data_IF_001231025357
#
_entry.id   IF_001231025357
#
_cell.length_a   1.000
_cell.length_b   1.000
_cell.length_c   1.000
_cell.angle_alpha   90.00
_cell.angle_beta   90.00
_cell.angle_gamma   90.00
#
_symmetry.space_group_name_H-M   'P 1'
#
loop_
_entity.id
_entity.type
_entity.pdbx_description
1 polymer ?
#
# COMPACT_ATOMS: atom_id res chain seq x y z
N UNK A 1 -16.82 15.54 20.42
CA UNK A 1 -16.13 14.07 20.97
C UNK A 1 -14.64 13.70 21.47
N UNK A 2 -13.84 14.76 20.40
CA UNK A 2 -12.46 14.77 20.45
C UNK A 2 -11.84 15.73 21.68
N UNK A 3 -12.74 17.02 21.80
CA UNK A 3 -12.40 18.02 22.69
C UNK A 3 -12.82 17.25 24.18
N UNK A 4 -13.58 16.39 24.46
CA UNK A 4 -13.54 15.75 25.34
C UNK A 4 -12.63 15.34 26.30
N UNK A 5 -11.94 14.14 25.30
CA UNK A 5 -10.49 13.56 25.44
C UNK A 5 -9.43 14.49 25.82
N UNK A 6 -9.27 15.35 25.16
CA UNK A 6 -7.83 16.85 25.37
C UNK A 6 -8.08 16.76 26.61
N UNK A 7 -6.56 16.92 26.94
CA UNK A 7 -6.15 16.96 28.18
C UNK A 7 -6.37 15.93 29.56
N UNK A 8 -7.16 14.61 28.93
CA UNK A 8 -8.02 13.89 30.24
C UNK A 8 -6.91 13.06 30.32
N UNK A 9 -7.07 12.10 31.99
CA UNK A 9 -6.13 11.25 31.93
C UNK A 9 -6.88 9.76 31.18
N UNK A 10 -5.54 8.45 31.14
CA UNK A 10 -6.24 7.49 30.33
C UNK A 10 -6.86 7.13 31.91
N UNK A 11 -8.32 6.38 31.21
CA UNK A 11 -9.31 5.56 32.28
C UNK A 11 -10.01 6.78 32.89
N UNK A 12 -10.10 7.96 33.37
CA UNK A 12 -11.37 9.17 33.17
C UNK A 12 -12.59 8.81 32.50
N UNK A 13 -12.11 8.83 31.31
CA UNK A 13 -13.37 8.55 30.44
C UNK A 13 -13.48 7.39 29.20
N UNK A 14 -14.34 6.82 28.71
CA UNK A 14 -15.09 5.68 28.06
C UNK A 14 -13.53 4.96 26.94
N UNK A 15 -12.87 4.00 27.43
CA UNK A 15 -11.46 3.46 26.39
C UNK A 15 -12.64 3.92 25.11
N UNK A 16 -11.26 4.95 24.29
CA UNK A 16 -11.03 5.30 23.01
C UNK A 16 -9.81 5.49 22.52
N UNK A 17 -9.97 5.56 21.17
CA UNK A 17 -8.51 5.63 20.57
C UNK A 17 -8.07 7.19 20.53
N UNK A 18 -8.87 8.04 21.11
CA UNK A 18 -8.37 9.28 21.21
C UNK A 18 -7.67 9.72 22.16
N UNK A 19 -8.25 9.08 23.42
CA UNK A 19 -7.40 8.68 24.82
C UNK A 19 -6.00 8.26 24.18
N UNK A 20 -5.74 7.40 23.58
CA UNK A 20 -4.31 6.94 23.17
C UNK A 20 -3.35 8.29 22.64
N UNK A 21 -3.93 8.48 21.46
CA UNK A 21 -3.66 9.79 20.76
C UNK A 21 -3.31 11.09 22.18
N UNK A 22 -4.18 11.61 22.50
CA UNK A 22 -3.75 12.87 23.42
C UNK A 22 -2.22 12.05 24.84
N UNK A 23 -2.52 11.01 25.01
CA UNK A 23 -2.00 9.90 26.19
C UNK A 23 -0.25 10.48 25.01
N UNK A 24 0.09 9.88 24.08
CA UNK A 24 1.30 9.83 23.15
C UNK A 24 1.43 11.64 23.19
N UNK A 25 0.49 12.46 22.37
CA UNK A 25 0.92 13.82 21.95
C UNK A 25 1.21 14.36 23.56
N UNK A 26 0.78 14.46 24.87
CA UNK A 26 0.86 14.62 26.04
C UNK A 26 2.51 14.49 26.24
N UNK A 27 2.90 12.60 26.26
CA UNK A 27 4.00 12.33 26.26
C UNK A 27 5.13 12.68 25.59
N UNK A 28 5.10 12.99 24.39
CA UNK A 28 5.75 14.07 23.18
C UNK A 28 6.02 15.08 23.60
N UNK A 29 5.08 15.92 24.03
CA UNK A 29 5.42 17.25 24.81
C UNK A 29 6.05 17.72 26.26
N UNK A 30 5.96 16.58 27.14
CA UNK A 30 6.29 16.45 28.20
C UNK A 30 7.45 16.38 28.69
N UNK A 31 7.78 15.08 27.91
CA UNK A 31 9.42 14.55 28.19
C UNK A 31 10.49 14.65 26.68
N UNK A 32 9.68 15.50 26.22
CA UNK A 32 10.52 15.74 24.43
C UNK A 32 11.32 14.52 23.88
N UNK A 33 9.91 13.57 23.91
CA UNK A 33 10.74 12.51 23.34
C UNK A 33 9.55 11.70 22.22
N UNK A 34 9.52 11.29 21.37
CA UNK A 34 9.00 10.86 20.00
C UNK A 34 8.53 9.72 20.23
N UNK A 35 7.02 9.70 19.91
CA UNK A 35 6.20 8.35 20.53
C UNK A 35 6.03 7.41 18.98
N UNK A 36 5.38 6.20 19.08
CA UNK A 36 5.12 5.91 18.18
C UNK A 36 3.60 4.73 18.67
N UNK A 37 2.87 5.04 17.82
CA UNK A 37 1.37 4.35 17.92
C UNK A 37 1.39 3.11 16.96
N UNK A 38 1.33 1.96 17.14
CA UNK A 38 1.16 0.41 17.03
C UNK A 38 -0.20 0.02 16.38
N UNK A 39 -0.73 -0.05 15.20
CA UNK A 39 -2.24 -0.64 14.78
C UNK A 39 -2.15 -1.95 14.85
N UNK A 40 -2.37 -3.16 15.18
CA UNK A 40 -1.93 -4.45 15.23
C UNK A 40 -3.53 -4.97 15.19
N UNK A 41 -3.81 -6.18 14.59
CA UNK A 41 -5.10 -7.01 14.71
C UNK A 41 -5.39 -8.09 13.44
N UNK A 42 -6.43 -8.73 13.34
CA UNK A 42 -6.72 -9.23 12.24
C UNK A 42 -7.38 -8.80 11.14
N UNK A 43 -7.19 -8.61 9.67
CA UNK A 43 -7.70 -8.34 8.29
C UNK A 43 -8.94 -8.38 9.02
N UNK A 44 -9.20 -6.78 8.48
CA UNK A 44 -10.86 -6.39 8.75
C UNK A 44 -11.59 -6.03 9.84
N UNK A 45 -10.35 -6.42 11.43
CA UNK A 45 -10.30 -5.39 12.51
C UNK A 45 -10.80 -4.06 12.75
N UNK A 46 -10.57 -2.95 11.68
CA UNK A 46 -10.47 -1.45 11.65
C UNK A 46 -9.35 -0.95 11.80
N UNK A 47 -8.27 -1.91 11.50
CA UNK A 47 -6.74 -0.90 12.19
C UNK A 47 -6.91 0.38 11.07
N UNK A 48 -7.45 0.33 9.90
CA UNK A 48 -7.48 1.61 9.01
C UNK A 48 -7.78 2.92 9.03
N UNK A 49 -9.43 2.27 9.79
CA UNK A 49 -9.97 3.40 10.46
C UNK A 49 -9.81 3.99 11.71
N UNK A 50 -9.07 3.17 12.58
CA UNK A 50 -8.21 2.92 13.78
C UNK A 50 -7.18 4.25 13.76
N UNK A 51 -6.37 3.87 12.78
CA UNK A 51 -5.40 5.10 12.30
C UNK A 51 -5.75 6.18 12.14
N UNK A 52 -7.03 6.25 10.98
CA UNK A 52 -7.72 7.39 10.48
C UNK A 52 -8.29 8.39 11.30
N UNK A 53 -8.93 7.68 12.43
CA UNK A 53 -9.33 8.60 14.06
C UNK A 53 -8.07 9.01 14.48
N UNK A 54 -7.04 8.26 14.88
CA UNK A 54 -5.71 9.13 15.36
C UNK A 54 -5.38 9.52 14.81
N UNK A 55 -4.97 10.12 13.24
CA UNK A 55 -4.75 10.79 12.68
C UNK A 55 -5.17 12.41 12.86
N UNK A 56 -6.92 11.96 12.39
CA UNK A 56 -7.38 13.22 12.80
C UNK A 56 -7.65 13.71 14.29
N UNK A 57 -7.27 13.05 15.41
CA UNK A 57 -7.46 13.76 16.59
C UNK A 57 -5.36 14.22 17.17
N UNK A 58 -4.50 13.85 16.29
CA UNK A 58 -3.69 14.19 16.13
C UNK A 58 -3.46 16.10 15.24
N UNK A 59 -3.77 15.59 14.50
CA UNK A 59 -3.94 16.79 13.61
C UNK A 59 -4.98 17.81 13.78
N UNK A 60 -6.08 17.31 14.98
CA UNK A 60 -6.71 18.27 15.61
C UNK A 60 -6.43 19.39 17.22
N UNK A 61 -5.41 18.30 17.86
CA UNK A 61 -4.80 19.02 18.63
C UNK A 61 -3.40 19.23 18.52
N UNK A 62 -2.61 19.55 17.02
CA UNK A 62 -1.15 20.01 17.16
C UNK A 62 -1.67 20.91 15.23
N UNK A 63 -2.80 20.89 15.10
CA UNK A 63 -3.36 21.86 13.85
C UNK A 63 -3.44 23.33 14.33
N UNK A 64 -3.20 23.99 13.47
CA UNK A 64 -2.82 25.37 13.24
C UNK A 64 -4.70 26.29 13.04
N UNK A 65 -4.83 27.29 13.85
CA UNK A 65 -6.15 27.46 13.94
C UNK A 65 -7.02 28.00 12.33
N UNK A 66 -5.80 27.85 11.50
CA UNK A 66 -6.09 29.09 9.81
C UNK A 66 -6.23 27.75 8.69
N UNK A 67 -7.83 26.99 8.61
CA UNK A 67 -8.13 26.07 7.44
C UNK A 67 -7.69 26.88 6.37
N UNK A 68 -6.65 26.59 5.69
CA UNK A 68 -6.01 26.76 4.34
C UNK A 68 -6.29 25.04 3.83
N UNK A 69 -7.14 25.33 2.88
CA UNK A 69 -7.46 23.71 2.11
C UNK A 69 -6.18 22.94 1.97
N UNK A 70 -5.14 23.61 1.84
CA UNK A 70 -3.89 23.27 1.86
C UNK A 70 -3.08 23.21 2.71
N UNK A 71 -3.46 23.21 3.69
CA UNK A 71 -2.64 23.11 4.95
C UNK A 71 -2.16 21.38 5.23
N UNK A 72 -0.96 21.36 5.93
CA UNK A 72 -0.12 20.20 6.21
C UNK A 72 -1.13 18.75 7.06
N UNK A 73 -2.38 19.25 7.82
CA UNK A 73 -3.00 18.80 8.35
C UNK A 73 -3.90 18.26 7.22
N UNK A 74 -4.56 18.94 6.35
CA UNK A 74 -5.65 18.23 5.37
C UNK A 74 -4.20 17.08 3.96
N UNK A 75 -3.59 17.66 3.63
CA UNK A 75 -2.50 16.95 2.68
C UNK A 75 -2.07 15.64 3.80
N UNK A 76 -2.07 15.34 5.10
CA UNK A 76 -1.80 13.75 5.95
C UNK A 76 -3.23 13.52 5.31
N UNK A 77 -4.34 13.73 5.87
CA UNK A 77 -5.80 13.70 6.07
C UNK A 77 -5.76 12.48 4.44
N UNK A 78 -6.06 14.02 3.32
CA UNK A 78 -6.39 13.35 1.87
C UNK A 78 -5.13 12.69 1.26
N UNK A 79 -4.33 12.09 1.94
CA UNK A 79 -3.20 11.67 1.72
C UNK A 79 -3.90 9.73 1.36
N UNK A 80 -4.64 9.58 2.87
CA UNK A 80 -5.22 8.07 3.02
C UNK A 80 -6.12 7.50 1.56
N UNK A 81 -7.56 8.38 1.50
CA UNK A 81 -8.25 8.19 0.08
C UNK A 81 -7.29 7.46 -0.85
N UNK A 82 -6.40 8.45 -1.35
CA UNK A 82 -5.04 8.15 -2.54
C UNK A 82 -4.54 7.26 -2.59
N UNK A 83 -3.95 6.81 -1.36
CA UNK A 83 -2.65 5.70 -1.17
C UNK A 83 -4.17 4.40 -0.91
N UNK A 84 -5.28 4.51 -0.70
CA UNK A 84 -6.16 3.04 -0.64
C UNK A 84 -6.54 3.03 -2.31
N UNK A 85 -6.82 4.14 -2.77
CA UNK A 85 -7.07 4.12 -4.08
C UNK A 85 -6.30 2.94 -5.10
N UNK A 86 -5.20 3.43 -4.57
CA UNK A 86 -3.95 2.54 -5.20
C UNK A 86 -3.28 1.36 -4.62
N UNK A 87 -3.44 1.18 -3.31
CA UNK A 87 -2.56 0.00 -2.28
C UNK A 87 -4.20 -0.91 -1.64
N UNK A 88 -5.22 -0.64 -1.53
CA UNK A 88 -5.95 -1.46 -1.34
C UNK A 88 -6.63 -1.89 -2.04
N UNK A 89 -7.45 -3.19 -1.72
CA UNK A 89 -7.89 -3.82 -2.52
C UNK A 89 -8.98 -4.85 -1.61
N UNK A 90 -10.35 -5.17 -2.99
CA UNK A 90 -11.42 -5.93 -2.14
C UNK A 90 -10.61 -7.56 -1.58
N UNK A 91 -10.79 -8.53 -0.80
CA UNK A 91 -10.16 -9.45 -0.21
C UNK A 91 -11.62 -10.29 0.12
N UNK A 92 -11.37 -11.28 0.15
CA UNK A 92 -12.41 -12.51 0.56
C UNK A 92 -13.39 -11.88 2.03
N UNK A 93 -12.14 -11.63 2.69
CA UNK A 93 -12.31 -10.95 4.30
C UNK A 93 -12.82 -9.18 4.31
N UNK A 94 -12.56 -8.73 3.45
CA UNK A 94 -12.82 -7.27 3.95
C UNK A 94 -13.00 -6.32 2.34
N UNK A 95 -13.67 -5.57 1.80
CA UNK A 95 -14.20 -4.87 0.93
C UNK A 95 -13.19 -3.98 0.24
N UNK A 96 -11.96 -3.52 1.53
CA UNK A 96 -11.17 -2.18 1.46
C UNK A 96 -9.87 -2.84 2.21
N UNK A 97 -9.21 -3.97 2.44
CA UNK A 97 -8.09 -4.33 2.54
C UNK A 97 -6.72 -3.68 2.28
N UNK A 98 -6.19 -3.46 3.20
CA UNK A 98 -4.54 -2.18 2.65
C UNK A 98 -3.94 -3.64 2.13
N UNK A 99 -3.65 -3.69 1.10
CA UNK A 99 -2.47 -4.54 0.14
C UNK A 99 -1.00 -3.85 0.37
N UNK A 100 -0.57 -2.94 1.56
CA UNK A 100 0.70 -2.32 1.49
C UNK A 100 0.60 -2.36 3.33
N UNK A 101 1.85 -1.96 4.27
CA UNK A 101 2.08 -1.24 4.93
C UNK A 101 2.38 0.44 5.37
N UNK A 102 2.26 1.14 5.69
CA UNK A 102 2.40 2.17 5.54
C UNK A 102 2.28 2.98 7.88
N UNK A 103 3.96 3.71 7.45
CA UNK A 103 4.45 4.34 8.75
C UNK A 103 4.16 6.09 8.67
N UNK A 104 3.32 6.88 9.33
CA UNK A 104 3.01 7.98 9.05
C UNK A 104 3.72 8.36 10.17
N UNK A 105 4.73 9.66 10.05
CA UNK A 105 5.61 10.44 10.82
C UNK A 105 4.82 11.84 10.91
N UNK A 106 4.10 12.00 11.69
CA UNK A 106 3.50 13.45 11.77
C UNK A 106 5.22 14.29 12.82
N UNK A 107 5.36 14.92 12.26
CA UNK A 107 6.92 15.84 12.65
C UNK A 107 5.72 17.90 13.86
N UNK A 108 6.65 17.50 14.71
CA UNK A 108 5.65 18.35 15.52
C UNK A 108 7.08 19.90 15.94
N UNK A 109 6.79 20.99 16.22
CA UNK A 109 8.03 22.04 16.64
C UNK A 109 7.47 21.77 18.03
N UNK A 110 8.67 23.42 18.67
CA UNK A 110 8.86 23.41 19.67
C UNK A 110 7.18 23.61 20.78
N UNK A 111 6.33 23.88 19.74
CA UNK A 111 5.09 24.53 20.51
C UNK A 111 4.19 23.19 20.23
N UNK A 112 4.34 22.38 20.18
CA UNK A 112 3.56 21.26 19.42
C UNK A 112 2.33 21.61 18.66
N UNK A 113 2.76 22.15 17.31
CA UNK A 113 1.93 22.57 16.57
C UNK A 113 2.80 21.93 14.90
N UNK A 114 2.07 21.17 14.36
CA UNK A 114 2.72 20.24 13.18
C UNK A 114 3.11 20.75 12.19
N UNK A 115 4.30 20.77 11.94
CA UNK A 115 5.64 21.61 11.50
C UNK A 115 5.64 20.88 9.99
N UNK A 116 5.10 19.48 10.23
CA UNK A 116 5.55 18.41 8.55
C UNK A 116 5.45 17.15 8.69
N UNK A 117 5.05 16.38 7.64
CA UNK A 117 4.77 14.94 7.69
C UNK A 117 5.65 14.22 6.48
N UNK A 118 5.64 13.13 6.88
CA UNK A 118 6.56 11.29 6.25
C UNK A 118 5.57 10.42 6.57
N UNK A 119 5.24 10.38 4.76
CA UNK A 119 4.49 9.20 5.02
C UNK A 119 5.97 7.45 4.31
N UNK A 120 6.07 6.42 5.04
CA UNK A 120 6.70 5.04 4.26
C UNK A 120 5.95 4.13 4.15
N UNK A 121 5.51 3.74 3.04
CA UNK A 121 4.99 2.10 3.16
C UNK A 121 6.05 1.53 2.39
N UNK A 122 5.35 -0.03 2.60
CA UNK A 122 6.42 -0.78 2.83
C UNK A 122 5.34 -2.49 2.07
N UNK A 123 6.23 -3.01 1.42
CA UNK A 123 5.64 -4.21 1.34
C UNK A 123 4.03 -4.47 0.04
N UNK A 124 4.09 -3.63 -0.65
CA UNK A 124 2.86 -3.63 -1.61
C UNK A 124 2.82 -4.97 -2.49
N UNK A 125 2.09 -5.77 -2.39
CA UNK A 125 1.24 -6.64 -2.93
C UNK A 125 1.80 -6.67 -4.60
N UNK A 126 2.49 -6.71 -4.89
CA UNK A 126 2.74 -6.45 -6.52
C UNK A 126 1.94 -7.30 -7.44
N UNK A 127 2.05 -9.10 -6.89
CA UNK A 127 1.37 -9.95 -7.28
C UNK A 127 -0.02 -9.67 -7.64
N UNK A 128 -0.69 -8.95 -7.05
CA UNK A 128 -2.21 -8.24 -7.22
C UNK A 128 -2.40 -7.52 -8.51
N UNK A 129 -1.75 -7.25 -9.31
CA UNK A 129 -2.11 -6.60 -10.48
C UNK A 129 -2.18 -7.58 -11.56
N UNK A 130 -0.93 -8.54 -11.67
CA UNK A 130 -1.64 -9.50 -12.34
C UNK A 130 -2.40 -10.81 -12.17
N UNK A 131 -2.54 -10.84 -10.96
CA UNK A 131 -3.00 -12.38 -10.80
C UNK A 131 -4.06 -11.98 -9.32
N UNK A 132 -5.38 -12.27 -9.59
CA UNK A 132 -6.46 -11.93 -8.68
C UNK A 132 -7.54 -13.59 -8.61
N UNK A 133 -7.77 -13.78 -7.72
CA UNK A 133 -8.39 -15.07 -7.47
C UNK A 133 -10.15 -14.90 -6.75
N UNK A 134 -11.32 -15.30 -7.81
CA UNK A 134 -13.05 -14.77 -7.28
C UNK A 134 -13.10 -15.46 -6.08
N UNK A 135 -13.67 -14.42 -5.03
CA UNK A 135 -14.40 -13.20 -5.64
C UNK A 135 -13.80 -11.39 -5.21
N UNK A 136 -11.98 -12.11 -5.50
CA UNK A 136 -11.53 -10.45 -4.75
C UNK A 136 -10.91 -9.92 -5.83
N UNK A 137 -10.87 -8.58 -5.80
CA UNK A 137 -10.43 -7.61 -6.82
C UNK A 137 -8.94 -7.13 -6.78
N UNK A 138 -8.69 -6.53 -8.18
CA UNK A 138 -7.39 -6.26 -7.83
C UNK A 138 -7.40 -4.99 -7.20
N UNK A 139 -6.50 -3.98 -7.40
CA UNK A 139 -6.58 -2.16 -6.73
C UNK A 139 -7.79 -1.36 -7.16
N UNK A 140 -8.17 -0.59 -6.15
CA UNK A 140 -9.76 0.07 -6.57
C UNK A 140 -9.10 0.72 -8.25
N UNK A 141 -8.13 1.66 -7.81
CA UNK A 141 -7.50 2.64 -9.16
C UNK A 141 -8.02 1.92 -10.50
N UNK A 142 -7.70 0.58 -10.43
CA UNK A 142 -8.36 -0.10 -11.56
C UNK A 142 -9.86 0.21 -11.92
N UNK A 143 -10.88 -0.08 -11.35
CA UNK A 143 -12.13 -0.24 -11.27
C UNK A 143 -12.39 1.57 -11.89
N UNK A 144 -12.28 2.29 -10.60
CA UNK A 144 -12.46 3.74 -10.85
C UNK A 144 -12.10 4.14 -11.86
N UNK A 145 -11.21 4.34 -12.41
CA UNK A 145 -10.39 4.38 -14.16
C UNK A 145 -11.20 4.03 -14.87
N UNK A 146 -11.51 2.27 -15.24
CA UNK A 146 -12.42 1.70 -16.19
C UNK A 146 -14.25 2.58 -16.25
N UNK A 147 -14.41 3.52 -15.08
CA UNK A 147 -15.76 3.86 -14.73
C UNK A 147 -15.38 5.53 -14.89
N UNK A 148 -14.68 5.89 -15.30
CA UNK A 148 -14.07 7.56 -15.41
C UNK A 148 -15.08 8.00 -16.45
N UNK A 149 -15.81 7.41 -17.24
CA UNK A 149 -16.54 7.80 -18.27
C UNK A 149 -15.35 8.26 -19.46
N UNK A 150 -15.43 9.58 -19.39
CA UNK A 150 -14.80 10.55 -20.64
C UNK A 150 -12.75 10.36 -20.45
N UNK A 151 -12.31 10.40 -19.44
CA UNK A 151 -11.31 9.89 -19.48
C UNK A 151 -10.78 8.42 -19.76
N UNK A 152 -12.06 7.19 -19.34
CA UNK A 152 -11.58 5.90 -19.47
C UNK A 152 -11.59 5.93 -21.11
N UNK A 153 -12.43 6.73 -22.06
CA UNK A 153 -13.04 6.52 -23.23
C UNK A 153 -11.39 7.17 -24.46
N UNK A 154 -11.02 8.04 -23.68
CA UNK A 154 -9.59 8.76 -23.89
C UNK A 154 -8.67 7.73 -23.81
N UNK A 155 -8.16 7.11 -22.90
CA UNK A 155 -7.51 6.05 -22.74
C UNK A 155 -8.07 4.85 -23.91
N UNK A 156 -9.13 4.82 -24.44
CA UNK A 156 -9.71 3.48 -25.04
C UNK A 156 -10.13 2.75 -24.46
N UNK A 157 -10.60 2.57 -22.56
CA UNK A 157 -10.76 1.34 -21.80
C UNK A 157 -12.56 1.09 -22.27
N UNK A 158 -12.10 -0.36 -22.09
CA UNK A 158 -13.86 -0.50 -21.77
C UNK A 158 -14.22 -1.02 -20.21
N UNK A 159 -15.52 -1.61 -20.07
CA UNK A 159 -15.93 -2.31 -18.58
C UNK A 159 -14.38 -3.22 -17.91
N UNK A 160 -14.69 -3.44 -17.31
CA UNK A 160 -13.30 -4.04 -16.23
C UNK A 160 -13.26 -5.16 -16.91
N UNK A 161 -14.19 -6.05 -17.00
CA UNK A 161 -14.48 -7.10 -17.77
C UNK A 161 -13.75 -7.52 -18.92
N UNK A 162 -13.27 -6.57 -19.59
CA UNK A 162 -12.51 -6.59 -20.73
C UNK A 162 -10.96 -6.58 -20.99
N UNK A 163 -10.58 -6.76 -19.67
CA UNK A 163 -9.24 -6.78 -19.55
C UNK A 163 -8.91 -7.98 -18.30
N UNK A 164 -7.89 -8.89 -18.81
CA UNK A 164 -7.07 -10.13 -18.06
C UNK A 164 -7.02 -9.70 -16.82
N UNK A 165 -6.23 -8.70 -16.41
CA UNK A 165 -5.94 -8.39 -14.62
C UNK A 165 -7.25 -8.34 -14.14
N UNK A 166 -8.28 -7.78 -14.53
CA UNK A 166 -9.42 -7.65 -13.71
C UNK A 166 -10.40 -8.88 -14.31
N UNK A 167 -10.41 -9.22 -14.72
CA UNK A 167 -11.57 -10.49 -15.20
C UNK A 167 -11.53 -11.90 -14.85
N UNK A 168 -10.39 -12.12 -13.69
CA UNK A 168 -10.27 -13.33 -12.96
C UNK A 168 -10.99 -13.52 -12.32
N UNK A 169 -11.62 -12.82 -11.59
CA UNK A 169 -13.13 -12.09 -10.91
C UNK A 169 -14.14 -11.87 -11.53
N UNK A 170 -15.12 -12.21 -10.95
CA UNK A 170 -16.70 -12.34 -11.29
C UNK A 170 -17.07 -10.92 -10.34
N UNK A 171 -16.30 -10.02 -9.42
CA UNK A 171 -16.72 -8.94 -9.05
C UNK A 171 -16.10 -8.08 -9.48
N UNK A 172 -17.13 -7.12 -10.22
CA UNK A 172 -16.80 -5.71 -10.53
C UNK A 172 -16.90 -4.43 -9.65
N UNK A 173 -18.31 -4.39 -9.17
CA UNK A 173 -18.48 -3.88 -8.72
C UNK A 173 -18.85 -3.92 -6.88
N UNK A 174 -18.76 -2.80 -5.97
CA UNK A 174 -19.28 -3.15 -4.60
C UNK A 174 -19.96 -2.89 -4.06
N UNK A 175 -20.85 -3.65 -3.53
CA UNK A 175 -21.77 -3.02 -2.85
C UNK A 175 -22.33 -1.44 -1.92
N UNK A 176 -22.78 -0.43 -2.23
CA UNK A 176 -22.90 0.79 -1.65
C UNK A 176 -21.79 1.40 -1.94
N UNK A 177 -20.82 1.11 -3.02
CA UNK A 177 -19.97 2.11 -3.50
C UNK A 177 -20.04 2.21 -5.20
N UNK A 178 -19.95 3.07 -5.73
CA UNK A 178 -19.92 4.01 -7.17
C UNK A 178 -18.51 3.86 -7.69
N UNK A 179 -17.92 3.42 -8.01
CA UNK A 179 -16.17 3.54 -8.64
C UNK A 179 -16.40 4.91 -9.60
N UNK A 180 -17.62 5.26 -10.23
CA UNK A 180 -17.15 6.91 -10.69
C UNK A 180 -17.13 7.71 -9.60
N UNK A 181 -18.14 7.63 -8.33
CA UNK A 181 -17.83 8.73 -7.71
C UNK A 181 -16.33 8.57 -6.72
N UNK A 182 -15.82 7.40 -6.73
CA UNK A 182 -14.62 7.01 -5.96
C UNK A 182 -13.90 7.69 -6.98
N UNK A 183 -13.47 7.85 -8.59
CA UNK A 183 -12.52 7.74 -9.22
C UNK A 183 -12.64 9.70 -9.15
N UNK A 184 -13.32 10.40 -8.65
CA UNK A 184 -13.72 12.01 -8.96
C UNK A 184 -13.35 12.51 -7.16
N UNK A 185 -13.75 11.08 -6.14
CA UNK A 185 -12.73 11.55 -4.68
C UNK A 185 -11.40 11.63 -4.97
N UNK A 186 -11.12 10.46 -5.52
CA UNK A 186 -8.95 10.52 -5.64
C UNK A 186 -8.47 11.30 -6.63
N UNK A 187 -9.40 11.73 -7.39
CA UNK A 187 -8.90 13.15 -8.08
C UNK A 187 -8.70 14.35 -7.25
N UNK A 188 -9.43 14.63 -6.30
CA UNK A 188 -9.59 15.54 -5.42
C UNK A 188 -8.70 15.74 -4.82
N UNK A 189 -8.49 14.17 -3.94
CA UNK A 189 -7.76 13.64 -3.17
C UNK A 189 -5.85 14.83 -3.75
N UNK A 190 -5.48 14.24 -4.91
CA UNK A 190 -4.56 14.36 -5.58
C UNK A 190 -4.56 16.17 -6.06
N UNK A 191 -5.45 16.85 -6.08
CA UNK A 191 -5.72 18.12 -6.50
C UNK A 191 -5.24 18.69 -4.70
N UNK A 192 -6.06 18.25 -3.44
CA UNK A 192 -5.33 18.39 -1.98
C UNK A 192 -3.90 18.51 -1.76
N UNK A 193 -3.61 17.13 -2.18
CA UNK A 193 -2.60 16.69 -1.77
C UNK A 193 -1.25 17.72 -3.06
N UNK A 194 -1.61 18.21 -3.94
CA UNK A 194 -1.08 19.36 -4.97
C UNK A 194 -0.39 18.57 -5.88
N UNK A 195 -0.90 17.58 -6.26
CA UNK A 195 -0.60 16.49 -8.00
C UNK A 195 -0.90 17.51 -8.68
N UNK A 196 -0.30 17.54 -9.89
CA UNK A 196 -0.40 18.49 -10.69
C UNK A 196 -1.63 17.49 -11.92
N UNK A 197 -1.95 18.71 -12.61
CA UNK A 197 -3.13 17.82 -13.75
C UNK A 197 -2.29 17.17 -14.36
N UNK A 198 -1.16 17.39 -14.92
CA UNK A 198 -0.22 17.08 -16.01
C UNK A 198 0.34 15.49 -15.37
N UNK A 199 0.67 15.51 -13.98
CA UNK A 199 1.08 14.73 -13.24
C UNK A 199 -0.30 13.36 -12.90
N UNK A 200 -1.74 14.00 -12.82
CA UNK A 200 -2.49 13.15 -12.93
C UNK A 200 -2.54 12.59 -14.04
N UNK A 201 -3.13 12.89 -15.38
CA UNK A 201 -2.95 12.85 -16.78
C UNK A 201 -2.01 11.05 -16.90
N UNK A 202 -0.77 11.83 -16.27
CA UNK A 202 0.22 10.79 -16.66
C UNK A 202 0.41 9.39 -15.62
N UNK A 203 -0.38 9.58 -13.94
CA UNK A 203 -0.76 8.19 -13.35
C UNK A 203 -1.68 7.69 -14.47
N UNK A 204 -2.72 7.98 -14.69
CA UNK A 204 -4.11 7.21 -15.03
C UNK A 204 -3.55 7.21 -16.55
N UNK A 205 -2.78 7.57 -17.46
CA UNK A 205 -2.46 6.90 -18.22
C UNK A 205 -1.23 5.45 -18.24
N UNK A 206 -0.68 5.65 -17.03
CA UNK A 206 0.49 4.77 -16.99
C UNK A 206 -0.45 3.23 -16.75
N UNK A 207 -1.74 4.28 -15.54
CA UNK A 207 -2.71 2.66 -15.37
C UNK A 207 -3.55 1.99 -16.37
N UNK A 208 -3.95 3.00 -17.11
CA UNK A 208 -4.76 2.72 -18.57
C UNK A 208 -3.20 1.46 -19.64
N UNK A 209 -1.99 1.96 -19.10
CA UNK A 209 -1.13 1.11 -19.90
C UNK A 209 -0.97 -0.29 -19.37
N UNK A 210 -1.01 0.07 -18.12
CA UNK A 210 -0.72 -1.66 -17.49
C UNK A 210 -1.97 -2.27 -17.80
N UNK A 211 -3.25 -2.12 -18.04
CA UNK A 211 -4.69 -2.89 -18.52
C UNK A 211 -4.45 -3.31 -20.21
N UNK A 212 -3.93 -2.68 -21.04
CA UNK A 212 -3.95 -3.04 -22.10
C UNK A 212 -3.04 -4.03 -21.90
N UNK A 213 -1.37 -3.62 -21.67
CA UNK A 213 -0.27 -4.32 -21.58
C UNK A 213 -0.87 -6.06 -21.14
N UNK A 214 -1.61 -5.93 -20.39
CA UNK A 214 -2.53 -7.44 -19.50
C UNK A 214 -3.16 -7.96 -20.56
N UNK A 215 -3.38 -7.24 -21.92
CA UNK A 215 -4.42 -8.01 -22.40
C UNK A 215 -3.61 -8.58 -23.83
N UNK A 216 -2.41 -7.89 -24.07
CA UNK A 216 -1.30 -8.82 -25.14
C UNK A 216 -1.52 -10.34 -24.79
N UNK A 217 -1.76 -11.05 -25.92
CA UNK A 217 -1.26 -12.45 -25.76
C UNK A 217 -0.41 -12.93 -26.89
N UNK A 218 -0.03 -14.11 -27.20
CA UNK A 218 1.33 -14.08 -27.49
C UNK A 218 1.34 -15.53 -28.14
N UNK A 219 1.85 -16.00 -29.36
CA UNK A 219 1.14 -17.33 -30.35
C UNK A 219 2.46 -17.50 -30.57
N UNK A 220 2.75 -18.87 -30.96
CA UNK A 220 4.22 -19.61 -31.46
C UNK A 220 4.76 -18.80 -32.41
N UNK A 221 6.03 -18.32 -32.33
CA UNK A 221 7.16 -17.94 -33.31
C UNK A 221 7.18 -18.70 -34.08
N UNK A 222 8.52 -18.81 -34.91
CA UNK A 222 9.15 -19.53 -36.07
C UNK A 222 9.15 -21.15 -35.62
N UNK A 223 9.77 -20.86 -34.28
CA UNK A 223 10.18 -22.71 -33.58
C UNK A 223 9.58 -22.27 -32.25
N UNK A 224 9.43 -23.76 -31.46
CA UNK A 224 8.95 -23.74 -30.23
C UNK A 224 9.06 -22.78 -29.03
N UNK A 225 10.38 -22.61 -28.95
CA UNK A 225 10.72 -21.33 -28.70
C UNK A 225 10.73 -19.87 -28.57
N UNK A 226 10.05 -19.63 -29.60
CA UNK A 226 10.00 -18.12 -29.97
C UNK A 226 8.69 -18.28 -30.21
N UNK A 227 8.22 -16.56 -29.89
CA UNK A 227 6.97 -16.27 -29.64
C UNK A 227 6.47 -15.21 -30.26
N UNK A 228 5.55 -14.43 -30.58
CA UNK A 228 5.04 -13.54 -31.57
C UNK A 228 3.65 -13.06 -31.01
N UNK A 229 2.98 -11.79 -31.36
CA UNK A 229 1.85 -11.09 -31.00
C UNK A 229 0.94 -11.96 -32.01
N UNK A 230 -0.16 -12.26 -31.38
CA UNK A 230 -1.28 -13.62 -31.30
C UNK A 230 -1.96 -13.04 -32.72
N UNK A 231 -2.60 -12.03 -32.56
CA UNK A 231 -3.52 -11.19 -33.42
C UNK A 231 -3.99 -10.05 -33.38
N UNK A 232 -4.67 -9.61 -34.11
CA UNK A 232 -4.75 -8.24 -34.46
C UNK A 232 -5.75 -7.34 -33.29
N UNK A 233 -5.89 -7.90 -31.95
CA UNK A 233 -6.70 -7.71 -31.18
C UNK A 233 -5.48 -7.35 -29.62
N UNK A 234 -4.64 -7.97 -29.74
CA UNK A 234 -3.39 -8.00 -29.34
C UNK A 234 -2.25 -7.02 -29.83
N UNK A 235 -2.52 -6.96 -30.73
CA UNK A 235 -1.47 -5.65 -31.61
C UNK A 235 -2.07 -4.42 -31.63
N UNK A 236 -3.85 -4.34 -31.30
CA UNK A 236 -3.73 -3.05 -30.83
C UNK A 236 -3.86 -2.58 -29.48
N UNK A 237 -3.56 -3.97 -28.39
CA UNK A 237 -3.80 -3.32 -26.84
C UNK A 237 -2.02 -3.09 -27.13
N UNK A 238 -0.60 -3.42 -28.04
CA UNK A 238 0.45 -3.39 -27.69
C UNK A 238 0.18 -1.81 -28.09
N UNK A 239 -0.13 -1.43 -29.40
CA UNK A 239 0.18 0.17 -30.11
C UNK A 239 -0.53 0.99 -28.78
N UNK A 240 -1.28 0.23 -28.12
CA UNK A 240 -2.06 1.05 -27.36
C UNK A 240 -1.03 1.44 -26.05
N UNK A 241 -0.81 0.37 -25.84
CA UNK A 241 0.52 0.24 -24.32
C UNK A 241 1.70 1.31 -24.88
N UNK A 242 1.75 1.45 -25.95
CA UNK A 242 3.52 1.71 -26.54
C UNK A 242 3.00 3.30 -26.49
N UNK A 243 1.39 3.58 -27.20
CA UNK A 243 1.21 4.99 -27.08
C UNK A 243 0.95 5.78 -25.69
N UNK A 244 0.90 4.94 -24.72
CA UNK A 244 0.38 5.24 -23.59
C UNK A 244 1.71 5.66 -22.76
N UNK A 245 2.68 4.65 -23.07
CA UNK A 245 3.85 4.67 -22.28
C UNK A 245 5.01 5.43 -22.86
N UNK A 246 4.64 6.49 -24.25
CA UNK A 246 5.67 6.98 -25.00
C UNK A 246 6.81 6.12 -25.45
N UNK A 247 6.77 4.70 -25.78
CA UNK A 247 7.98 3.97 -25.86
C UNK A 247 7.72 3.45 -27.38
N UNK A 248 8.55 3.57 -27.84
CA UNK A 248 8.55 2.24 -29.50
C UNK A 248 7.78 1.02 -29.61
N UNK A 249 6.67 0.79 -30.06
CA UNK A 249 6.07 -0.85 -30.16
C UNK A 249 7.01 -1.73 -30.23
N UNK A 250 7.54 -1.57 -31.64
CA UNK A 250 8.83 -2.61 -31.85
C UNK A 250 9.72 -2.89 -30.86
N UNK A 251 10.44 -1.71 -29.87
CA UNK A 251 11.05 -2.71 -28.68
C UNK A 251 10.45 -2.82 -27.56
N UNK A 252 9.00 -2.53 -27.20
CA UNK A 252 8.52 -3.31 -26.30
C UNK A 252 8.10 -4.73 -26.83
N UNK A 253 7.72 -4.96 -28.27
CA UNK A 253 7.78 -6.31 -28.99
C UNK A 253 9.55 -7.36 -28.20
N UNK A 254 10.01 -6.81 -28.52
CA UNK A 254 11.63 -7.15 -28.62
C UNK A 254 12.07 -7.34 -26.77
N UNK A 255 11.17 -6.55 -26.11
CA UNK A 255 11.43 -6.48 -24.88
C UNK A 255 10.56 -7.69 -23.96
N UNK A 256 9.40 -7.90 -24.56
CA UNK A 256 8.23 -8.96 -24.14
C UNK A 256 8.90 -10.48 -24.74
N UNK A 257 9.70 -10.39 -26.20
CA UNK A 257 9.33 -11.62 -26.57
C UNK A 257 11.03 -12.21 -26.91
N UNK A 258 12.10 -11.67 -25.87
CA UNK A 258 13.25 -11.83 -26.12
C UNK A 258 13.91 -11.77 -24.97
N UNK A 259 15.36 -12.08 -24.47
CA UNK A 259 15.53 -12.13 -22.97
C UNK A 259 17.26 -11.90 -23.46
N UNK A 260 17.97 -10.73 -23.01
CA UNK A 260 19.24 -10.30 -23.16
C UNK A 260 20.14 -11.22 -21.85
N UNK A 261 20.84 -12.11 -22.59
CA UNK A 261 21.85 -12.93 -21.35
C UNK A 261 23.36 -12.04 -21.84
N UNK A 262 24.03 -11.39 -20.83
CA UNK A 262 25.16 -10.49 -20.65
C UNK A 262 26.06 -12.15 -20.41
N UNK A 263 26.99 -12.25 -21.46
CA UNK A 263 28.39 -13.09 -21.31
C UNK A 263 29.69 -12.50 -21.51
N UNK A 264 30.77 -12.98 -21.08
CA UNK A 264 32.30 -12.48 -21.59
C UNK A 264 32.38 -11.90 -22.61
N UNK A 265 31.56 -12.74 -23.76
CA UNK A 265 32.12 -12.75 -25.39
C UNK A 265 31.08 -11.84 -26.20
N UNK A 266 30.23 -11.16 -25.45
CA UNK A 266 28.43 -10.19 -25.50
C UNK A 266 27.63 -10.49 -25.13
N UNK A 267 26.95 -9.67 -25.99
CA UNK A 267 25.10 -9.86 -25.77
C UNK A 267 24.92 -11.07 -26.43
N UNK A 268 24.12 -11.87 -25.57
CA UNK A 268 23.49 -13.16 -26.27
C UNK A 268 21.61 -12.78 -26.34
N UNK A 269 21.12 -12.73 -27.33
CA UNK A 269 19.54 -12.27 -27.58
C UNK A 269 19.04 -13.45 -27.66
N UNK A 270 18.16 -14.33 -26.85
CA UNK A 270 17.12 -15.09 -26.76
C UNK A 270 16.10 -15.13 -26.61
N UNK A 271 15.67 -16.11 -27.78
CA UNK A 271 13.89 -15.81 -27.87
C UNK A 271 13.01 -16.08 -26.78
N UNK A 272 11.85 -16.14 -26.29
CA UNK A 272 11.19 -16.73 -25.43
C UNK A 272 10.04 -17.03 -25.93
N UNK A 273 9.85 -18.48 -25.38
CA UNK A 273 8.39 -18.97 -25.69
C UNK A 273 6.78 -18.27 -24.89
N UNK A 274 5.68 -19.08 -25.30
CA UNK A 274 4.33 -17.96 -25.60
C UNK A 274 4.61 -18.00 -23.62
N UNK A 275 4.73 -18.66 -22.84
CA UNK A 275 4.54 -18.50 -21.62
C UNK A 275 5.39 -17.90 -20.80
N UNK A 276 6.63 -18.11 -21.37
CA UNK A 276 8.07 -16.78 -20.86
C UNK A 276 7.57 -15.25 -21.67
N UNK A 277 7.05 -15.05 -22.47
CA UNK A 277 6.61 -13.85 -22.69
C UNK A 277 5.63 -13.08 -22.20
N UNK A 278 4.37 -14.30 -21.76
CA UNK A 278 3.38 -13.92 -20.86
C UNK A 278 3.97 -13.34 -19.39
N UNK A 279 4.96 -14.27 -18.80
CA UNK A 279 5.42 -13.82 -17.76
C UNK A 279 6.34 -12.35 -17.63
N UNK A 280 7.23 -12.55 -18.81
CA UNK A 280 7.58 -10.89 -19.04
C UNK A 280 6.64 -9.81 -19.00
N UNK A 281 5.76 -10.21 -19.79
CA UNK A 281 4.59 -9.04 -19.94
C UNK A 281 4.04 -8.65 -18.61
N UNK A 282 4.21 -10.14 -17.04
CA UNK A 282 3.42 -9.83 -15.87
C UNK A 282 4.44 -9.27 -15.36
N UNK A 283 5.78 -9.16 -15.38
CA UNK A 283 6.72 -8.60 -14.36
C UNK A 283 6.96 -7.41 -14.69
N UNK A 284 6.39 -6.92 -16.22
CA UNK A 284 6.64 -5.43 -16.27
C UNK A 284 5.92 -4.86 -15.79
N UNK A 285 4.40 -4.97 -15.68
CA UNK A 285 3.35 -4.61 -15.80
C UNK A 285 3.28 -4.69 -14.25
N UNK A 286 3.91 -5.82 -13.32
CA UNK A 286 3.99 -5.73 -11.72
C UNK A 286 5.28 -4.16 -11.20
N UNK A 287 6.29 -4.29 -12.61
CA UNK A 287 7.45 -3.23 -12.02
C UNK A 287 7.23 -2.10 -12.20
N UNK A 288 6.18 -1.52 -13.34
CA UNK A 288 5.52 -0.48 -13.89
C UNK A 288 4.52 -0.16 -12.42
N UNK A 289 3.91 -0.80 -11.95
CA UNK A 289 2.62 -0.14 -10.83
C UNK A 289 3.49 -0.04 -9.59
N UNK A 290 4.59 -1.03 -9.72
CA UNK A 290 5.25 -0.37 -8.19
C UNK A 290 5.89 0.70 -8.07
N UNK A 291 6.60 1.03 -9.16
CA UNK A 291 7.56 2.47 -9.96
C UNK A 291 6.03 3.90 -9.80
N UNK A 292 4.88 2.97 -10.01
CA UNK A 292 4.13 4.49 -9.84
C UNK A 292 3.45 4.81 -8.53
N UNK A 293 3.91 3.46 -7.76
CA UNK A 293 3.12 3.51 -6.18
C UNK A 293 4.12 4.37 -5.77
N UNK A 294 5.58 3.63 -5.57
CA UNK A 294 6.87 4.56 -4.87
C UNK A 294 6.94 5.98 -5.47
N UNK A 295 6.50 6.17 -7.03
CA UNK A 295 6.82 7.62 -6.84
C UNK A 295 5.63 8.40 -6.55
N UNK A 296 4.52 8.30 -6.41
CA UNK A 296 3.32 8.62 -6.12
C UNK A 296 3.45 9.12 -4.28
N UNK A 297 3.66 7.87 -3.61
CA UNK A 297 4.05 8.07 -2.23
C UNK A 297 5.37 9.47 -2.25
N UNK A 298 6.27 9.12 -2.65
CA UNK A 298 7.32 10.46 -3.17
C UNK A 298 6.58 11.86 -2.93
N UNK A 299 5.97 11.72 -4.63
CA UNK A 299 5.23 13.20 -4.58
C UNK A 299 4.25 13.80 -3.31
N UNK A 300 3.21 12.93 -2.77
CA UNK A 300 3.37 12.89 -1.63
C UNK A 300 3.73 13.92 -0.33
N UNK A 301 5.01 12.98 0.28
CA UNK A 301 6.01 13.32 0.89
C UNK A 301 6.67 14.88 0.10
N UNK A 302 6.83 15.24 -1.04
CA UNK A 302 7.13 16.42 -1.39
C UNK A 302 6.23 17.79 -1.08
N UNK A 303 5.23 17.07 -1.13
CA UNK A 303 4.24 18.22 -1.13
C UNK A 303 3.41 18.88 0.02
N UNK A 304 3.23 17.74 0.92
CA UNK A 304 3.41 17.44 2.49
C UNK A 304 4.85 18.76 3.13
N UNK A 305 5.87 18.64 2.62
CA UNK A 305 6.89 19.12 3.19
C UNK A 305 7.23 18.14 4.77
N UNK A 306 9.01 18.25 5.04
CA UNK A 306 9.40 17.66 5.68
C UNK A 306 9.81 18.78 6.65
N UNK A 307 9.78 18.82 7.85
CA UNK A 307 10.40 19.74 8.66
C UNK A 307 11.79 19.38 9.57
N UNK A 308 12.63 19.75 8.52
CA UNK A 308 14.57 18.95 9.44
C UNK A 308 15.11 19.80 9.96
N UNK A 309 14.36 20.72 11.04
CA UNK A 309 14.10 21.16 12.30
C UNK A 309 13.46 20.57 13.56
N UNK A 310 12.48 19.72 13.26
CA UNK A 310 11.78 19.03 13.64
C UNK A 310 12.68 18.30 15.02
N UNK A 311 12.14 18.31 15.95
CA UNK A 311 13.01 17.24 17.40
C UNK A 311 11.87 16.38 17.86
N UNK A 312 10.39 16.56 17.78
CA UNK A 312 9.36 15.37 17.94
C UNK A 312 8.84 15.08 17.10
N UNK A 313 8.26 13.85 17.46
CA UNK A 313 7.25 13.09 16.10
C UNK A 313 6.31 12.30 16.87
N UNK A 314 5.43 11.86 15.84
CA UNK A 314 4.39 10.85 16.29
C UNK A 314 4.22 10.17 15.41
N UNK A 315 5.01 8.93 15.27
CA UNK A 315 4.50 7.80 14.82
C UNK A 315 3.15 6.94 14.38
N UNK A 316 2.99 6.72 13.38
CA UNK A 316 1.81 5.76 13.07
C UNK A 316 1.67 4.42 12.41
N UNK A 317 1.73 3.71 13.19
CA UNK A 317 1.83 2.70 11.59
C UNK A 317 0.95 1.67 11.57
N UNK A 318 0.59 1.49 10.64
CA UNK A 318 -1.11 0.87 9.93
C UNK A 318 -0.40 -0.36 9.05
N UNK A 319 -0.14 -1.24 9.39
CA UNK A 319 0.13 -2.79 8.53
C UNK A 319 -1.25 -3.72 8.14
N UNK A 320 -1.09 -4.53 7.06
CA UNK A 320 -1.89 -5.53 7.00
C UNK A 320 -2.14 -6.23 8.38
N UNK A 321 -2.89 -7.14 8.72
CA UNK A 321 -3.16 -8.30 10.29
C UNK A 321 -2.76 -9.85 9.51
N UNK A 322 -2.74 -10.41 10.71
CA UNK A 322 -2.64 -11.41 9.58
C UNK A 322 -3.79 -12.65 8.62
N UNK A 323 -3.38 -13.00 8.04
CA UNK A 323 -4.19 -13.27 7.08
C UNK A 323 -4.05 -15.06 6.51
N UNK A 324 -4.99 -15.94 6.89
CA UNK A 324 -5.07 -17.09 6.29
C UNK A 324 -6.44 -17.64 5.10
N UNK A 325 -5.70 -18.04 4.13
CA UNK A 325 -7.12 -18.43 3.12
C UNK A 325 -7.02 -19.98 2.70
N UNK A 326 -7.43 -20.31 2.10
CA UNK A 326 -7.39 -21.77 1.51
C UNK A 326 -6.10 -22.02 0.72
N UNK A 327 -5.61 -21.29 -0.19
CA UNK A 327 -4.45 -20.79 -0.68
C UNK A 327 -3.57 -19.77 -0.21
N UNK A 328 -2.57 -19.82 0.46
CA UNK A 328 -1.40 -18.79 0.81
C UNK A 328 -0.35 -18.98 -0.45
N UNK A 329 -0.25 -17.67 -0.35
CA UNK A 329 0.94 -17.74 -1.33
C UNK A 329 2.45 -17.21 -0.54
N UNK A 330 3.58 -16.57 -1.03
CA UNK A 330 4.71 -16.23 -0.28
C UNK A 330 4.42 -14.92 0.16
N UNK A 331 3.57 -14.00 -0.38
CA UNK A 331 2.95 -12.70 0.22
C UNK A 331 1.99 -13.18 1.28
N UNK A 332 0.87 -13.99 1.58
CA UNK A 332 0.76 -14.53 3.30
C UNK A 332 2.08 -14.93 4.31
N UNK A 333 3.01 -15.44 3.44
CA UNK A 333 3.85 -15.68 4.49
C UNK A 333 4.70 -14.67 4.95
N UNK A 334 5.01 -13.37 4.07
CA UNK A 334 5.59 -12.22 4.18
C UNK A 334 4.90 -11.72 5.39
N UNK A 335 3.64 -11.59 4.77
CA UNK A 335 1.91 -10.71 6.22
C UNK A 335 2.32 -11.23 7.35
N UNK A 336 2.15 -12.35 7.24
CA UNK A 336 2.32 -13.21 8.82
C UNK A 336 3.55 -13.28 8.96
N UNK A 337 4.56 -13.23 8.84
CA UNK A 337 6.20 -13.12 9.40
C UNK A 337 6.35 -11.64 10.28
N UNK A 338 5.95 -10.37 8.93
CA UNK A 338 5.66 -9.51 9.71
C UNK A 338 4.82 -9.34 10.78
N UNK A 339 3.20 -9.60 11.05
CA UNK A 339 2.57 -9.59 12.00
C UNK A 339 3.04 -10.28 13.39
N UNK A 340 4.09 -11.47 13.20
CA UNK A 340 4.25 -12.40 13.92
C UNK A 340 5.54 -11.70 14.79
N UNK A 341 6.48 -10.79 14.07
CA UNK A 341 7.52 -9.73 14.72
C UNK A 341 6.69 -8.35 15.07
N UNK A 342 5.63 -8.02 15.29
CA UNK A 342 4.96 -7.16 15.74
C UNK A 342 4.10 -7.66 16.93
N UNK A 343 3.63 -8.86 17.10
CA UNK A 343 3.30 -10.10 17.69
C UNK A 343 4.21 -9.63 19.49
N UNK A 344 5.42 -10.36 18.76
CA UNK A 344 6.96 -10.68 19.64
C UNK A 344 6.99 -9.48 20.90
N UNK A 345 7.08 -8.35 19.54
CA UNK A 345 7.13 -6.76 20.16
C UNK A 345 6.14 -6.43 21.22
N UNK A 346 5.13 -6.55 20.93
CA UNK A 346 3.93 -6.53 21.59
C UNK A 346 4.18 -7.35 23.02
N UNK A 347 4.96 -8.58 23.00
CA UNK A 347 4.61 -9.04 23.98
C UNK A 347 5.37 -8.69 24.74
N UNK A 348 6.56 -8.29 24.28
CA UNK A 348 7.97 -7.98 24.81
C UNK A 348 6.99 -6.57 25.88
N UNK A 349 6.78 -5.65 25.27
CA UNK A 349 6.69 -4.52 25.76
C UNK A 349 5.72 -4.63 26.71
N UNK A 350 4.33 -5.07 26.36
CA UNK A 350 3.13 -4.84 27.39
C UNK A 350 3.37 -5.53 28.10
N UNK A 351 4.16 -7.22 28.13
CA UNK A 351 4.04 -8.34 29.02
C UNK A 351 5.12 -8.26 29.83
N UNK A 352 6.40 -8.76 29.05
CA UNK A 352 7.53 -9.09 29.61
C UNK A 352 8.01 -7.74 30.68
N UNK A 353 8.58 -6.27 29.98
CA UNK A 353 9.27 -5.24 30.05
C UNK A 353 7.99 -5.09 31.71
N UNK A 354 6.97 -4.60 31.11
CA UNK A 354 5.89 -3.97 32.34
C UNK A 354 6.05 -4.91 33.61
N UNK A 355 6.21 -6.33 33.69
CA UNK A 355 6.20 -7.26 34.63
C UNK A 355 7.36 -7.27 35.44
N UNK A 356 8.69 -6.97 34.58
CA UNK A 356 9.82 -6.92 34.80
C UNK A 356 9.80 -5.73 35.93
N UNK A 357 8.96 -4.70 35.24
CA UNK A 357 8.94 -3.38 36.38
C UNK A 357 8.57 -3.32 37.75
N UNK A 358 7.54 -4.49 37.54
CA UNK A 358 6.23 -4.51 38.74
C UNK A 358 7.10 -5.34 39.77
N UNK A 359 8.29 -6.07 39.26
CA UNK A 359 9.06 -6.85 40.41
C UNK A 359 9.83 -5.88 40.99
N UNK A 360 11.04 -5.10 39.79
CA UNK A 360 11.60 -3.95 40.23
C UNK A 360 11.28 -3.24 41.58
N UNK A 361 9.86 -2.68 41.19
CA UNK A 361 9.19 -1.49 42.05
C UNK A 361 8.47 -2.30 43.65
N UNK A 362 8.75 -4.05 43.47
CA UNK A 362 8.02 -4.32 44.17
C UNK A 362 6.62 -4.10 44.67
N UNK A 363 5.56 -4.16 43.52
CA UNK A 363 4.42 -4.39 43.33
C UNK A 363 3.86 -5.66 43.54
N UNK A 364 2.82 -5.26 43.78
CA UNK A 364 1.96 -6.68 44.71
C UNK A 364 1.41 -7.24 43.25
N UNK A 365 1.19 -8.29 42.38
CA UNK A 365 0.58 -8.27 41.53
C UNK A 365 0.58 -9.86 40.88
N UNK A 366 -0.50 -10.26 40.26
CA UNK A 366 -0.43 -11.85 40.13
C UNK A 366 0.07 -11.72 38.42
N UNK A 367 1.16 -12.70 38.29
CA UNK A 367 1.90 -12.77 36.84
C UNK A 367 0.67 -13.22 35.56
N UNK A 368 0.91 -12.67 34.95
CA UNK A 368 -0.20 -13.01 33.29
C UNK A 368 0.93 -13.55 32.93
N UNK A 369 0.17 -15.15 31.92
CA UNK A 369 1.08 -15.58 31.25
C UNK A 369 0.54 -15.26 29.92
N UNK A 370 1.44 -15.61 29.19
CA UNK A 370 1.27 -14.97 27.45
C UNK A 370 1.65 -15.92 26.97
N UNK A 371 1.56 -16.42 25.21
CA UNK A 371 2.06 -17.01 24.67
C UNK A 371 3.24 -16.36 23.86
N UNK A 372 4.39 -16.92 24.33
CA UNK A 372 6.00 -16.43 23.41
C UNK A 372 5.79 -16.94 22.01
N UNK A 373 5.68 -16.24 20.91
CA UNK A 373 6.33 -16.83 20.01
C UNK A 373 7.59 -16.69 18.76
N UNK A 374 8.26 -16.56 19.93
CA UNK A 374 9.75 -16.87 19.73
C UNK A 374 9.92 -18.14 19.18
N UNK A 375 9.60 -19.00 19.45
CA UNK A 375 9.75 -20.63 18.66
C UNK A 375 9.82 -20.45 16.92
N UNK A 376 8.72 -19.96 17.19
CA UNK A 376 8.04 -19.53 15.38
C UNK A 376 9.26 -18.57 14.76
N UNK A 377 9.13 -17.69 15.10
CA UNK A 377 10.63 -16.75 14.77
C UNK A 377 11.62 -17.27 14.35
N UNK A 378 12.37 -18.26 15.46
CA UNK A 378 13.48 -18.86 15.41
C UNK A 378 13.72 -19.79 14.27
N UNK A 379 12.05 -20.35 13.95
CA UNK A 379 12.10 -21.11 12.62
C UNK A 379 12.36 -20.90 11.71
N UNK A 380 11.93 -19.22 11.71
CA UNK A 380 11.46 -18.69 10.27
C UNK A 380 13.42 -18.40 9.76
N UNK A 381 14.06 -17.27 11.07
CA UNK A 381 15.19 -16.56 11.07
C UNK A 381 15.94 -17.41 11.04
N UNK A 382 16.31 -18.79 11.92
CA UNK A 382 17.54 -19.29 11.87
C UNK A 382 17.83 -20.99 11.64
N UNK A 383 16.83 -21.37 10.75
CA UNK A 383 16.92 -22.19 9.47
C UNK A 383 17.51 -21.57 8.32
N UNK A 384 19.19 -21.59 8.62
CA UNK A 384 19.40 -21.48 7.80
C UNK A 384 19.62 -22.99 6.78
N UNK A 385 19.00 -23.16 5.68
CA UNK A 385 19.46 -24.53 4.80
C UNK A 385 20.68 -24.64 4.94
N UNK A 386 21.14 -25.81 5.98
CA UNK A 386 21.88 -26.79 5.59
C UNK A 386 21.97 -27.29 4.72
N UNK A 387 22.85 -26.82 3.50
CA UNK A 387 23.07 -27.69 2.33
C UNK A 387 23.80 -28.89 2.56
N UNK A 388 22.93 -29.85 3.13
CA UNK A 388 23.22 -31.51 3.24
C UNK A 388 22.01 -32.55 2.79
N UNK A 389 21.85 -32.65 1.80
CA UNK A 389 21.60 -33.81 0.93
C UNK A 389 21.82 -33.53 -0.44
#
# INVERSE_FOLDING_TARGET
>A
MMEQYKGVQLGELSPHVFAVADASYRAMLNDSMSQSILVSGESGAGKTETTKLIMRYLTYVGGRAVLDDRSVEQQVLESNPLLEAFGNAKTVRNDNSSRFGKFVEIQFDKSGRISGAAIRTYLLERSRVVQITDPERNFHCFYQLCASGKDAELYKLGHASTFHYLNQSKTYELEGINNEDEYWKTKRAMDIVGISRSDQDAIFRTLAAILHLGNIEFSPGKDSDSSKIKDSTSNFHLQMTATLLMCDPDLLVSSLCTRSIHTNEGIIIKELDCAAAAANRDALSKTIYARLFDWLVENINKSIGQDVDSKAQIGVLDIYGFESFKHNSFEQFCINFANEKLQQHFNEHVFKMEQEEYKSEKINWSYIEFIDNQDMLDLIEKHQCTDDV
#
